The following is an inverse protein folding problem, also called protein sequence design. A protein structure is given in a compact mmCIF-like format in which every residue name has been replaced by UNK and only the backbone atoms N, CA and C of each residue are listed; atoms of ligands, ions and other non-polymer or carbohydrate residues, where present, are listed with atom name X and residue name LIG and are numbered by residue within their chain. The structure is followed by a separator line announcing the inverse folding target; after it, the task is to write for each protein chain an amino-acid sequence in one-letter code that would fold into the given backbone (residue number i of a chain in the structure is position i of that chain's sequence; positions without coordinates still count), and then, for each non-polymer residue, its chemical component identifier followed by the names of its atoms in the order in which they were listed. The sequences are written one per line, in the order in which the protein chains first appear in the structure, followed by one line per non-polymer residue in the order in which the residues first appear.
data_IF_918215868848
#
_entry.id   IF_918215868848
#
_cell.length_a   1.000
_cell.length_b   1.000
_cell.length_c   1.000
_cell.angle_alpha   90.00
_cell.angle_beta   90.00
_cell.angle_gamma   90.00
#
_symmetry.space_group_name_H-M   'P 1'
#
loop_
_entity.id
_entity.type
_entity.pdbx_description
1 polymer ?
#
# COMPACT_ATOMS: atom_id res chain seq x y z
N UNK A 1 -21.54 11.00 5.31
CA UNK A 1 -20.29 9.98 5.50
C UNK A 1 -19.43 9.75 4.04
N UNK A 2 -18.15 9.72 3.92
CA UNK A 2 -17.96 9.46 2.75
C UNK A 2 -17.35 7.83 2.72
N UNK A 3 -18.80 7.08 1.81
CA UNK A 3 -17.80 5.60 1.20
C UNK A 3 -16.60 5.87 0.93
N UNK A 4 -15.78 6.54 -0.08
CA UNK A 4 -14.95 6.47 -0.73
C UNK A 4 -13.82 6.73 0.55
N UNK A 5 -13.61 7.11 1.44
CA UNK A 5 -12.83 7.43 2.33
C UNK A 5 -12.74 6.16 3.41
N UNK A 6 -14.06 5.52 3.69
CA UNK A 6 -13.69 4.31 4.10
C UNK A 6 -13.41 3.11 3.61
N UNK A 7 -13.48 3.02 2.39
CA UNK A 7 -13.13 1.71 1.47
C UNK A 7 -11.87 2.19 1.32
N UNK A 8 -11.04 3.40 1.15
CA UNK A 8 -9.19 3.86 1.18
C UNK A 8 -9.15 3.48 2.75
N UNK A 9 -9.37 3.62 3.59
CA UNK A 9 -8.87 3.65 5.13
C UNK A 9 -9.00 1.95 5.29
N UNK A 10 -9.85 1.13 4.91
CA UNK A 10 -9.96 -0.16 4.71
C UNK A 10 -9.07 -0.92 4.29
N UNK A 11 -8.72 -0.36 2.72
CA UNK A 11 -7.73 -1.07 1.76
C UNK A 11 -6.21 -0.62 2.95
N UNK A 12 -6.05 0.44 3.06
CA UNK A 12 -4.87 0.77 3.74
C UNK A 12 -4.73 0.17 4.87
N UNK A 13 -5.69 -0.52 5.78
CA UNK A 13 -5.73 -1.02 7.50
C UNK A 13 -4.35 -2.44 6.91
N UNK A 14 -3.97 -2.89 5.71
CA UNK A 14 -3.47 -4.31 5.75
C UNK A 14 -2.06 -3.79 5.18
N UNK A 15 -1.12 -4.32 5.84
CA UNK A 15 0.52 -4.02 5.43
C UNK A 15 0.64 -4.33 4.71
N UNK A 16 0.00 -5.61 4.22
CA UNK A 16 1.08 -6.08 2.38
C UNK A 16 0.67 -4.98 1.58
N UNK A 17 -1.08 -4.52 1.55
CA UNK A 17 -1.19 -3.49 0.70
C UNK A 17 -0.52 -2.16 0.68
N UNK A 18 -0.44 -1.56 1.93
CA UNK A 18 0.75 -0.48 2.19
C UNK A 18 2.14 -0.77 1.45
N UNK A 19 2.43 -2.35 1.47
CA UNK A 19 3.67 -2.31 0.86
C UNK A 19 3.87 -2.32 -0.99
N UNK A 20 2.56 -2.67 -1.36
CA UNK A 20 2.41 -2.59 -2.56
C UNK A 20 2.14 -1.08 -3.47
N UNK A 21 1.63 -0.17 -2.39
CA UNK A 21 1.50 1.04 -2.64
C UNK A 21 2.84 2.00 -2.90
N UNK A 22 3.80 1.29 -1.54
CA UNK A 22 5.11 1.86 -1.55
C UNK A 22 5.91 1.42 -2.80
N UNK A 23 5.73 0.26 -3.72
CA UNK A 23 6.45 -0.14 -4.86
C UNK A 23 6.21 0.40 -5.53
N UNK A 24 4.83 0.95 -5.96
CA UNK A 24 4.12 1.29 -7.07
C UNK A 24 4.40 3.10 -7.11
N UNK A 25 4.50 3.46 -5.81
CA UNK A 25 5.41 4.83 -5.72
C UNK A 25 6.99 5.02 -6.72
N UNK A 26 7.66 4.10 -7.07
CA UNK A 26 8.43 4.55 -7.65
C UNK A 26 7.94 4.10 -8.61
N UNK A 27 7.59 3.10 -9.42
CA UNK A 27 7.76 3.26 -10.90
C UNK A 27 6.39 2.32 -10.94
N UNK A 28 5.76 1.87 -12.22
CA UNK A 28 4.50 1.48 -13.11
C UNK A 28 5.03 -0.44 -13.11
N UNK A 29 4.58 -1.40 -12.40
CA UNK A 29 4.89 -2.48 -12.30
C UNK A 29 4.11 -3.53 -12.59
N UNK A 30 4.29 -4.74 -12.83
CA UNK A 30 3.43 -5.83 -12.89
C UNK A 30 3.49 -6.70 -11.73
N UNK A 31 2.42 -7.59 -12.20
CA UNK A 31 2.00 -8.16 -10.82
C UNK A 31 3.36 -9.23 -10.07
N UNK A 32 3.81 -9.92 -11.04
CA UNK A 32 4.84 -10.99 -11.08
C UNK A 32 6.13 -10.10 -10.04
N UNK A 33 6.36 -9.18 -10.87
CA UNK A 33 7.28 -8.17 -10.26
C UNK A 33 7.36 -7.80 -8.61
N UNK A 34 5.85 -7.20 -8.52
CA UNK A 34 5.15 -6.81 -7.44
C UNK A 34 5.33 -7.97 -6.53
N UNK A 35 4.84 -9.22 -6.64
CA UNK A 35 4.85 -10.07 -5.48
C UNK A 35 6.28 -10.72 -5.35
N UNK A 36 7.01 -10.45 -5.89
CA UNK A 36 8.07 -11.03 -6.21
C UNK A 36 9.01 -9.82 -4.81
N UNK A 37 8.71 -8.83 -5.19
CA UNK A 37 9.65 -7.62 -4.49
C UNK A 37 9.39 -7.66 -3.51
N UNK A 38 7.68 -8.04 -2.89
CA UNK A 38 6.83 -7.53 -1.56
C UNK A 38 7.18 -9.02 -0.74
N UNK A 39 7.70 -10.18 -1.22
CA UNK A 39 7.36 -11.60 -0.61
C UNK A 39 6.20 -11.99 -0.35
N UNK A 40 5.49 -11.62 -1.60
CA UNK A 40 3.78 -12.13 -1.40
C UNK A 40 4.01 -13.37 -2.92
N UNK A 41 3.18 -14.26 -2.45
CA UNK A 41 2.78 -14.95 -3.93
C UNK A 41 1.76 -14.43 -4.62
N UNK A 42 1.99 -14.86 -5.54
CA UNK A 42 1.17 -13.67 -6.98
C UNK A 42 -0.30 -14.37 -7.03
N UNK A 43 -1.03 -15.02 -6.24
CA UNK A 43 -2.70 -15.11 -6.15
C UNK A 43 -3.22 -14.14 -5.60
N UNK A 44 -1.73 -14.03 -3.85
CA UNK A 44 -2.17 -13.11 -2.83
C UNK A 44 -2.19 -11.41 -3.59
N UNK A 45 -0.66 -11.50 -4.27
CA UNK A 45 -0.77 -10.11 -4.72
C UNK A 45 -1.81 -9.69 -5.82
N UNK A 46 -2.47 -10.39 -6.48
CA UNK A 46 -3.56 -9.97 -7.65
C UNK A 46 -4.60 -9.72 -6.40
N UNK A 47 -4.92 -10.42 -5.25
CA UNK A 47 -6.28 -10.00 -4.44
C UNK A 47 -5.97 -8.73 -3.52
N UNK A 48 -4.87 -8.36 -3.29
CA UNK A 48 -4.62 -7.15 -2.78
C UNK A 48 -4.68 -5.86 -3.56
N UNK A 49 -3.70 -6.23 -5.05
CA UNK A 49 -3.86 -5.09 -6.28
C UNK A 49 -5.63 -4.96 -6.45
N UNK A 50 -6.44 -5.94 -6.61
CA UNK A 50 -7.64 -5.78 -6.49
C UNK A 50 -8.57 -5.13 -5.95
N UNK A 51 -8.50 -5.37 -4.61
CA UNK A 51 -8.85 -4.29 -3.25
C UNK A 51 -8.82 -3.06 -3.49
N UNK A 52 -7.27 -2.62 -3.71
CA UNK A 52 -6.50 -1.47 -3.74
C UNK A 52 -7.36 -0.58 -5.30
N UNK A 53 -7.64 -1.72 -6.12
CA UNK A 53 -8.13 -0.73 -7.71
C UNK A 53 -9.68 -0.37 -7.04
N UNK A 54 -10.49 -1.60 -6.11
CA UNK A 54 -11.91 -0.99 -6.14
C UNK A 54 -11.47 0.06 -5.10
N UNK A 55 -10.84 0.61 -4.03
CA UNK A 55 -10.64 1.50 -3.61
C UNK A 55 -9.70 2.53 -3.96
N UNK A 56 -9.76 2.56 -5.71
CA UNK A 56 -9.61 3.86 -6.02
C UNK A 56 -7.89 4.36 -6.29
N UNK A 57 -7.09 3.53 -5.30
CA UNK A 57 -5.77 4.03 -5.06
C UNK A 57 -4.41 3.59 -6.04
N UNK A 58 -5.19 2.38 -7.39
CA UNK A 58 -4.19 1.81 -7.86
C UNK A 58 -4.74 1.95 -9.47
N UNK A 59 -4.45 1.97 -10.55
CA UNK A 59 -4.47 1.50 -12.00
C UNK A 59 -3.83 0.27 -12.35
N UNK A 60 -4.92 -0.06 -13.52
CA UNK A 60 -4.20 -1.39 -14.57
C UNK A 60 -4.31 -0.93 -15.78
N UNK A 61 -3.38 -1.13 -16.45
CA UNK A 61 -2.57 -1.31 -17.97
C UNK A 61 -2.63 -2.65 -17.98
N UNK A 62 -3.16 -3.27 -19.31
CA UNK A 62 -2.82 -4.04 -20.07
C UNK A 62 -1.54 -4.26 -21.26
N UNK A 63 -0.85 -4.76 -20.85
CA UNK A 63 0.04 -4.62 -22.10
C UNK A 63 0.64 -5.89 -22.25
N UNK A 64 -0.11 -6.22 -23.75
CA UNK A 64 -0.25 -8.25 -24.11
C UNK A 64 -0.90 -8.86 -23.27
N UNK A 65 -0.01 -9.99 -22.60
CA UNK A 65 -0.42 -10.77 -21.64
C UNK A 65 -0.01 -10.57 -19.99
N UNK A 66 0.76 -8.91 -19.71
CA UNK A 66 0.83 -8.40 -18.57
C UNK A 66 0.30 -7.39 -18.29
N UNK A 67 -0.33 -7.79 -16.72
CA UNK A 67 -1.01 -6.48 -15.98
C UNK A 67 -0.18 -5.79 -15.22
N UNK A 68 0.38 -4.68 -15.84
CA UNK A 68 0.80 -3.44 -15.07
C UNK A 68 0.05 -2.93 -14.63
N UNK A 69 0.56 -2.00 -13.08
CA UNK A 69 0.14 -1.34 -11.89
C UNK A 69 0.50 -0.24 -11.64
N UNK A 70 0.04 1.00 -11.07
CA UNK A 70 0.12 1.91 -10.45
C UNK A 70 -0.24 2.58 -10.14
N UNK A 71 0.04 3.55 -9.29
CA UNK A 71 -0.42 4.36 -8.22
C UNK A 71 -1.60 5.12 -9.38
N UNK A 72 -3.12 5.26 -9.01
CA UNK A 72 -4.24 6.17 -9.58
C UNK A 72 -4.04 7.59 -8.39
N UNK A 73 -4.64 8.68 -9.03
CA UNK A 73 -4.72 9.40 -8.36
C UNK A 73 -3.32 10.35 -7.41
N UNK A 74 -2.49 10.32 -8.33
CA UNK A 74 -0.90 10.46 -7.34
C UNK A 74 -0.91 11.74 -6.83
N UNK A 75 -1.81 12.42 -7.35
CA UNK A 75 -1.43 13.69 -6.55
C UNK A 75 -2.26 13.52 -5.18
N UNK A 76 -3.15 12.68 -4.75
CA UNK A 76 -3.23 12.16 -3.51
C UNK A 76 -2.89 11.25 -2.57
N UNK A 77 -2.80 10.37 -3.70
CA UNK A 77 -2.23 8.99 -2.71
C UNK A 77 -0.39 9.03 -2.31
N UNK A 78 0.22 9.88 -3.15
CA UNK A 78 1.23 10.00 -3.24
C UNK A 78 1.69 10.64 -1.57
N UNK A 79 1.05 11.86 -1.55
CA UNK A 79 0.78 12.75 -0.28
C UNK A 79 0.42 11.72 1.20
N UNK A 80 -0.49 10.48 0.46
CA UNK A 80 -0.91 9.64 1.96
C UNK A 80 -0.08 8.93 2.09
N UNK A 81 0.67 8.35 1.36
CA UNK A 81 1.90 7.05 1.07
C UNK A 81 3.05 8.13 2.25
N UNK A 82 3.58 8.77 1.80
CA UNK A 82 4.28 10.22 2.66
C UNK A 82 4.01 10.19 4.32
N UNK A 83 2.71 10.61 4.34
CA UNK A 83 1.65 10.67 5.80
C UNK A 83 2.34 9.34 6.31
N UNK A 84 1.70 8.45 5.95
CA UNK A 84 1.58 6.92 6.26
C UNK A 84 3.45 6.57 6.83
N UNK A 85 4.37 7.29 5.84
CA UNK A 85 5.87 6.97 6.01
C UNK A 85 6.18 8.13 7.35
N UNK A 86 5.60 8.92 7.56
CA UNK A 86 5.64 9.86 8.78
C UNK A 86 5.36 9.25 10.10
N UNK A 87 4.04 8.48 10.07
CA UNK A 87 4.04 7.99 11.19
C UNK A 87 4.70 6.68 11.98
N UNK A 88 5.44 5.99 11.17
CA UNK A 88 6.07 4.86 10.96
C UNK A 88 7.21 5.47 11.60
N UNK A 89 7.84 6.69 11.16
CA UNK A 89 8.89 7.05 11.48
C UNK A 89 8.74 7.44 12.89
N UNK A 90 7.17 8.13 13.23
CA UNK A 90 6.74 8.80 14.63
C UNK A 90 6.41 7.59 15.61
N UNK A 91 6.50 6.30 15.25
CA UNK A 91 6.21 5.16 16.09
C UNK A 91 7.66 4.99 16.56
N UNK A 92 8.51 4.84 15.56
CA UNK A 92 10.25 4.15 16.05
C UNK A 92 10.25 5.37 16.98
N UNK A 93 10.27 6.65 16.84
CA UNK A 93 10.72 7.83 18.31
C UNK A 93 10.12 7.08 19.14
N UNK A 94 8.77 6.79 19.00
CA UNK A 94 7.86 6.77 20.40
C UNK A 94 8.30 5.44 21.22
N UNK A 95 8.69 4.78 20.08
CA UNK A 95 9.07 3.02 21.10
C UNK A 95 10.92 3.56 21.72
N UNK A 96 11.19 4.18 20.85
CA UNK A 96 12.89 4.38 21.07
C UNK A 96 12.88 4.99 22.19
N UNK A 97 11.80 6.26 22.79
CA UNK A 97 11.65 6.92 23.87
C UNK A 97 11.01 6.38 24.85
N UNK A 98 10.54 5.56 24.64
CA UNK A 98 8.82 5.20 25.65
C UNK A 98 9.87 3.16 26.27
N UNK A 99 9.89 3.40 27.49
CA UNK A 99 10.46 1.53 28.07
C UNK A 99 9.62 0.50 26.80
N UNK A 100 10.46 -0.85 27.28
CA UNK A 100 9.54 -2.02 26.35
C UNK A 100 8.29 -2.14 26.86
N UNK A 101 8.17 -2.20 28.64
CA UNK A 101 6.76 -3.07 29.24
C UNK A 101 5.70 -1.84 28.49
N UNK A 102 6.03 -0.84 27.98
CA UNK A 102 4.46 0.01 28.00
C UNK A 102 4.18 -0.67 26.94
N UNK A 103 5.03 -1.74 25.80
CA UNK A 103 4.58 -2.17 24.72
C UNK A 103 4.25 -3.54 24.69
N UNK A 104 4.39 -4.05 26.00
CA UNK A 104 3.96 -5.80 26.44
C UNK A 104 2.13 -5.70 26.32
N UNK A 105 1.77 -4.94 26.03
CA UNK A 105 -0.17 -5.27 26.32
C UNK A 105 -0.67 -5.58 24.69
#
# INVERSE_FOLDING_TARGET
MSELVTGVCRALSHPARRELLRALSSHECDVGNLSEGCGLDQPTASKHLAALRAAGLVSVRIDGRRRCYSLAHEEIVRPMLELLGRLEALEEQLEGAAPSPARAG
#
